data_IF_105006170367
#
_entry.id   IF_105006170367
#
_cell.length_a   1.000
_cell.length_b   1.000
_cell.length_c   1.000
_cell.angle_alpha   90.00
_cell.angle_beta   90.00
_cell.angle_gamma   90.00
#
_symmetry.space_group_name_H-M   'P 1'
#
loop_
_entity.id
_entity.type
_entity.pdbx_description
1 polymer ?
#
# COMPACT_ATOMS: atom_id res chain seq x y z
N UNK A 1 -0.42 -39.06 15.45
CA UNK A 1 0.25 -38.52 14.36
C UNK A 1 1.53 -38.08 15.13
N UNK A 2 2.81 -38.33 14.28
CA UNK A 2 3.58 -38.00 14.87
C UNK A 2 4.07 -36.94 13.89
N UNK A 3 4.32 -35.79 14.13
CA UNK A 3 4.77 -34.39 13.61
C UNK A 3 6.26 -34.74 13.48
N UNK A 4 6.69 -34.85 11.70
CA UNK A 4 8.06 -35.04 11.37
C UNK A 4 8.45 -33.92 11.30
N UNK A 5 9.86 -33.53 11.93
CA UNK A 5 10.70 -32.21 12.01
C UNK A 5 11.23 -32.22 10.36
N UNK A 6 10.61 -31.20 10.05
CA UNK A 6 11.66 -31.09 8.10
C UNK A 6 12.68 -30.57 8.41
N UNK A 7 13.73 -30.88 8.02
CA UNK A 7 15.13 -30.00 8.42
C UNK A 7 14.63 -28.91 6.77
N UNK A 8 15.09 -28.32 7.30
CA UNK A 8 15.12 -27.03 5.93
C UNK A 8 16.11 -27.68 4.99
N UNK A 9 15.74 -27.18 3.62
CA UNK A 9 16.16 -28.07 2.65
C UNK A 9 17.85 -27.03 2.67
N UNK A 10 18.87 -27.55 1.97
CA UNK A 10 20.48 -27.22 2.67
C UNK A 10 20.18 -25.82 1.56
N UNK A 11 19.46 -26.01 0.36
CA UNK A 11 19.03 -24.67 -0.64
C UNK A 11 18.64 -23.47 0.57
N UNK A 12 17.44 -23.97 1.03
CA UNK A 12 17.08 -22.45 1.72
C UNK A 12 17.79 -21.84 2.60
N UNK A 13 18.30 -22.88 3.43
CA UNK A 13 19.89 -22.27 4.33
C UNK A 13 20.91 -21.59 3.64
N UNK A 14 21.14 -21.99 2.25
CA UNK A 14 21.82 -21.36 1.20
C UNK A 14 21.36 -20.04 0.75
N UNK A 15 20.17 -19.88 0.63
CA UNK A 15 19.55 -18.94 0.32
C UNK A 15 19.80 -17.74 1.88
N UNK A 16 19.13 -18.47 2.89
CA UNK A 16 19.44 -17.30 4.25
C UNK A 16 20.67 -16.66 4.16
N UNK A 17 21.66 -17.65 4.53
CA UNK A 17 23.15 -17.03 4.36
C UNK A 17 23.70 -16.21 3.46
N UNK A 18 23.09 -16.63 2.33
CA UNK A 18 23.22 -15.40 0.78
C UNK A 18 22.66 -14.20 1.03
N UNK A 19 21.80 -13.86 2.23
CA UNK A 19 20.59 -12.49 1.97
C UNK A 19 21.93 -12.13 3.46
N UNK A 20 22.17 -12.83 4.14
CA UNK A 20 22.75 -12.26 5.33
C UNK A 20 23.63 -11.57 4.93
N UNK A 21 24.72 -12.15 4.21
CA UNK A 21 25.65 -11.43 3.90
C UNK A 21 25.42 -9.91 2.57
N UNK A 22 24.46 -10.13 1.97
CA UNK A 22 23.49 -9.03 1.22
C UNK A 22 23.44 -7.68 1.98
N UNK A 23 22.61 -8.25 3.44
CA UNK A 23 21.63 -7.28 4.11
C UNK A 23 23.51 -6.95 4.91
N UNK A 24 24.45 -7.58 5.19
CA UNK A 24 25.95 -7.52 6.01
C UNK A 24 26.94 -6.17 4.94
N UNK A 25 26.01 -6.02 3.64
CA UNK A 25 26.51 -4.45 2.39
C UNK A 25 27.81 -5.76 1.82
N UNK A 26 28.06 -6.85 1.99
CA UNK A 26 29.24 -7.98 1.37
C UNK A 26 29.18 -7.11 0.09
N UNK A 27 27.71 -7.26 -1.09
CA UNK A 27 27.37 -7.25 -1.96
C UNK A 27 26.46 -5.76 -1.92
N UNK A 28 26.86 -4.19 -2.41
CA UNK A 28 25.65 -3.29 -2.32
C UNK A 28 24.85 -3.66 -3.68
N UNK A 29 23.66 -2.74 -3.72
CA UNK A 29 23.10 -2.95 -4.58
C UNK A 29 23.50 -2.35 -6.10
N UNK A 30 23.00 -3.65 -6.95
CA UNK A 30 23.83 -3.25 -8.56
C UNK A 30 25.23 -4.20 -8.80
N UNK A 31 25.56 -5.07 -7.56
CA UNK A 31 26.65 -5.42 -7.69
C UNK A 31 26.95 -6.85 -8.09
N UNK A 32 27.78 -7.20 -9.12
CA UNK A 32 27.18 -8.31 -9.61
C UNK A 32 28.29 -9.55 -8.56
N UNK A 33 27.54 -10.42 -8.18
CA UNK A 33 28.15 -11.46 -7.23
C UNK A 33 29.41 -12.71 -7.52
N UNK A 34 30.07 -12.71 -7.71
CA UNK A 34 30.87 -13.96 -7.38
C UNK A 34 30.39 -15.18 -8.01
N UNK A 35 31.61 -15.69 -9.23
CA UNK A 35 31.28 -16.93 -10.62
C UNK A 35 30.39 -17.95 -9.31
N UNK A 36 29.41 -18.83 -9.28
CA UNK A 36 28.62 -19.98 -9.25
C UNK A 36 30.06 -21.09 -8.54
N UNK A 37 31.74 -21.15 -9.51
CA UNK A 37 32.25 -21.70 -8.66
C UNK A 37 32.81 -20.96 -7.45
N UNK A 38 33.22 -19.86 -7.24
CA UNK A 38 33.95 -19.64 -6.29
C UNK A 38 32.80 -19.27 -5.27
N UNK A 39 31.75 -18.60 -5.63
CA UNK A 39 30.66 -18.16 -4.41
C UNK A 39 30.46 -19.89 -3.64
N UNK A 40 30.56 -20.96 -4.42
CA UNK A 40 29.90 -21.99 -3.86
C UNK A 40 30.84 -22.98 -2.96
N UNK A 41 32.11 -22.45 -3.40
CA UNK A 41 33.01 -23.16 -2.60
C UNK A 41 33.57 -22.09 -1.33
N UNK A 42 33.02 -20.37 -1.06
CA UNK A 42 32.80 -19.41 -0.49
C UNK A 42 31.81 -19.84 0.84
N UNK A 43 30.73 -20.39 0.27
CA UNK A 43 29.89 -20.98 1.00
C UNK A 43 29.70 -22.02 1.40
N UNK A 44 30.59 -23.23 1.44
CA UNK A 44 30.67 -24.84 1.33
C UNK A 44 29.62 -25.78 1.17
N UNK A 45 29.04 -25.43 -0.35
CA UNK A 45 28.19 -25.88 -1.36
C UNK A 45 28.49 -26.66 -2.54
N UNK A 46 27.31 -27.32 -2.62
CA UNK A 46 27.64 -27.72 -3.54
C UNK A 46 27.47 -26.64 -5.15
N UNK A 47 27.30 -26.40 -6.48
CA UNK A 47 27.25 -25.56 -7.30
C UNK A 47 25.29 -25.60 -7.65
N UNK A 48 24.38 -26.77 -7.26
CA UNK A 48 23.63 -27.53 -7.31
C UNK A 48 22.56 -26.81 -7.16
N UNK A 49 23.22 -26.59 -5.47
CA UNK A 49 22.51 -25.97 -3.97
C UNK A 49 22.81 -24.62 -4.13
N UNK A 50 23.73 -23.81 -4.92
CA UNK A 50 23.53 -22.66 -5.05
C UNK A 50 22.71 -22.08 -5.96
N UNK A 51 22.57 -22.39 -6.90
CA UNK A 51 21.78 -22.28 -7.96
C UNK A 51 20.51 -22.13 -7.53
N UNK A 52 20.38 -23.30 -6.85
CA UNK A 52 18.78 -23.36 -6.23
C UNK A 52 18.86 -22.04 -5.33
N UNK A 53 19.46 -21.91 -4.78
CA UNK A 53 19.30 -20.56 -3.75
C UNK A 53 19.45 -19.24 -4.31
N UNK A 54 20.25 -19.15 -5.51
CA UNK A 54 19.90 -17.98 -6.19
C UNK A 54 18.69 -17.99 -7.11
N UNK A 55 18.19 -19.03 -7.64
CA UNK A 55 16.83 -18.76 -8.19
C UNK A 55 15.56 -18.67 -7.35
N UNK A 56 15.86 -18.81 -5.91
CA UNK A 56 14.95 -18.48 -4.95
C UNK A 56 15.06 -17.37 -4.56
N UNK A 57 16.37 -16.26 -4.24
CA UNK A 57 16.17 -14.93 -3.95
C UNK A 57 15.77 -14.09 -5.18
N UNK A 58 16.19 -15.10 -6.57
CA UNK A 58 15.16 -14.23 -7.53
C UNK A 58 14.07 -13.93 -7.66
N UNK A 59 13.28 -15.20 -7.33
CA UNK A 59 11.94 -15.10 -7.40
C UNK A 59 11.80 -14.38 -6.18
N UNK A 60 12.36 -13.97 -5.17
CA UNK A 60 12.10 -12.91 -3.90
C UNK A 60 12.42 -11.30 -4.67
N UNK A 61 12.47 -11.77 -5.27
CA UNK A 61 13.46 -9.94 -6.15
C UNK A 61 14.66 -9.51 -5.89
N UNK A 62 15.53 -9.95 -5.10
CA UNK A 62 16.97 -9.57 -4.47
C UNK A 62 18.11 -9.94 -5.42
N UNK A 63 17.97 -11.31 -5.78
CA UNK A 63 18.76 -10.98 -6.98
C UNK A 63 18.32 -11.18 -8.67
N UNK A 64 19.43 -10.67 -9.51
CA UNK A 64 18.97 -11.14 -11.31
C UNK A 64 19.70 -11.82 -12.04
N UNK A 65 19.37 -12.92 -12.29
CA UNK A 65 20.27 -13.42 -13.56
C UNK A 65 20.71 -12.38 -14.77
N UNK A 66 21.52 -12.08 -15.64
CA UNK A 66 21.83 -11.99 -16.83
C UNK A 66 21.82 -12.70 -17.89
N UNK A 67 22.30 -13.42 -18.23
CA UNK A 67 22.75 -14.76 -19.68
C UNK A 67 23.90 -14.04 -19.64
N UNK A 68 25.01 -14.52 -19.44
CA UNK A 68 26.53 -14.00 -19.94
C UNK A 68 26.97 -13.38 -19.05
N UNK A 69 26.61 -12.44 -18.43
CA UNK A 69 26.65 -11.17 -17.65
C UNK A 69 26.86 -11.89 -15.39
N UNK A 70 26.13 -12.74 -15.57
CA UNK A 70 25.93 -13.08 -14.04
C UNK A 70 25.07 -12.88 -13.46
N UNK A 71 25.06 -12.99 -11.85
CA UNK A 71 24.09 -12.44 -10.80
C UNK A 71 24.31 -11.26 -10.64
N UNK A 72 23.22 -10.61 -10.34
CA UNK A 72 23.39 -9.22 -9.74
C UNK A 72 22.35 -8.74 -8.28
N UNK A 73 22.73 -7.91 -7.13
CA UNK A 73 21.71 -7.37 -6.31
C UNK A 73 20.64 -6.82 -7.17
N UNK A 74 19.63 -6.58 -6.86
CA UNK A 74 18.43 -6.03 -7.13
C UNK A 74 18.05 -5.30 -5.93
N UNK A 75 17.78 -6.04 -4.76
CA UNK A 75 17.18 -5.48 -3.39
C UNK A 75 17.94 -5.54 -2.48
N UNK A 76 18.75 -5.28 -1.76
CA UNK A 76 19.07 -5.78 -0.42
C UNK A 76 18.24 -6.44 0.91
N UNK A 77 17.02 -6.55 0.67
CA UNK A 77 16.22 -7.23 1.52
C UNK A 77 15.31 -8.05 0.91
N UNK A 78 14.42 -8.90 1.09
CA UNK A 78 13.37 -9.34 0.53
C UNK A 78 12.19 -8.47 0.91
N UNK A 79 11.23 -7.79 -0.15
CA UNK A 79 10.67 -7.34 -0.03
C UNK A 79 9.53 -8.16 0.89
N UNK A 80 9.00 -7.39 2.13
CA UNK A 80 7.81 -7.57 3.14
C UNK A 80 6.98 -7.30 2.00
N UNK A 81 5.79 -8.65 2.06
CA UNK A 81 4.81 -8.80 1.26
C UNK A 81 3.94 -7.28 1.72
N UNK A 82 3.28 -6.83 0.95
CA UNK A 82 2.53 -4.79 1.37
C UNK A 82 1.82 -5.00 2.16
N UNK A 83 0.25 -6.25 2.03
CA UNK A 83 -0.29 -5.70 2.61
C UNK A 83 -0.14 -6.89 4.10
N UNK A 84 1.29 -7.77 4.39
CA UNK A 84 1.35 -7.61 6.03
C UNK A 84 1.64 -6.12 6.38
N UNK A 85 2.70 -5.51 5.68
CA UNK A 85 3.18 -4.13 6.08
C UNK A 85 2.13 -3.37 6.53
N UNK A 86 1.19 -3.25 5.21
CA UNK A 86 -0.36 -2.24 5.84
C UNK A 86 -1.22 -2.94 7.28
N UNK A 87 -1.15 -4.52 7.17
CA UNK A 87 -1.73 -4.96 8.64
C UNK A 87 -1.09 -4.62 9.72
N UNK A 88 -0.35 -4.47 9.68
CA UNK A 88 0.40 -4.09 11.08
C UNK A 88 1.03 -2.52 11.33
N UNK A 89 0.56 -2.13 10.06
CA UNK A 89 0.52 -0.32 10.25
C UNK A 89 -0.60 0.29 11.58
N UNK A 90 -0.21 0.96 12.47
CA UNK A 90 -0.87 1.80 12.79
C UNK A 90 -1.64 2.88 11.81
N UNK A 91 -3.31 2.51 12.59
CA UNK A 91 -4.63 3.73 12.04
C UNK A 91 -3.96 4.80 11.85
N UNK A 92 -2.79 5.74 12.80
CA UNK A 92 -2.53 6.79 12.55
C UNK A 92 -1.47 6.60 11.34
N UNK A 93 -0.76 5.67 11.22
CA UNK A 93 0.51 5.22 9.93
C UNK A 93 -0.73 5.45 8.99
N UNK A 94 -1.85 4.30 8.73
CA UNK A 94 -2.78 4.64 6.92
C UNK A 94 -3.41 6.16 6.82
N UNK A 95 -3.82 6.27 8.41
CA UNK A 95 -4.31 7.84 7.74
C UNK A 95 -3.21 9.09 7.06
N UNK A 96 -2.02 8.56 8.21
CA UNK A 96 -0.95 9.26 6.90
C UNK A 96 -0.32 8.94 5.95
N UNK A 97 -0.83 8.09 5.42
CA UNK A 97 -0.23 7.51 4.05
C UNK A 97 -1.63 8.02 3.19
N UNK A 98 -2.83 7.93 3.71
CA UNK A 98 -4.12 8.25 3.13
C UNK A 98 -3.92 10.08 2.74
N UNK A 99 -3.13 10.84 3.75
CA UNK A 99 -3.27 12.37 3.75
C UNK A 99 -2.69 12.52 2.43
N UNK A 100 -1.12 11.81 2.57
CA UNK A 100 -0.19 12.26 1.39
C UNK A 100 -0.94 11.42 -0.32
N UNK A 101 -1.89 10.67 -0.36
CA UNK A 101 -2.46 10.20 -1.33
C UNK A 101 -3.66 10.55 -1.68
N UNK A 102 -4.23 11.18 -0.87
CA UNK A 102 -5.59 11.64 -1.41
C UNK A 102 -5.39 13.27 -1.23
N UNK A 103 -4.93 13.97 -0.69
CA UNK A 103 -4.38 14.93 -1.08
C UNK A 103 -4.09 15.87 -2.81
N UNK A 104 -3.21 14.97 -2.96
CA UNK A 104 -2.57 15.13 -4.34
C UNK A 104 -3.94 14.86 -5.60
N UNK A 105 -4.13 13.58 -5.05
CA UNK A 105 -5.06 13.16 -5.75
C UNK A 105 -6.46 13.76 -6.28
N UNK A 106 -6.90 14.47 -5.05
CA UNK A 106 -8.06 15.43 -5.51
C UNK A 106 -7.95 17.04 -6.06
N UNK A 107 -6.50 16.97 -5.71
CA UNK A 107 -5.70 18.38 -6.63
C UNK A 107 -5.82 17.62 -8.47
N UNK A 108 -5.23 16.19 -8.43
CA UNK A 108 -5.25 15.84 -10.07
C UNK A 108 -6.55 15.89 -10.09
N UNK A 109 -7.73 15.12 -9.50
CA UNK A 109 -8.84 15.07 -9.97
C UNK A 109 -9.69 16.37 -10.70
N UNK A 110 -9.25 17.49 -9.28
CA UNK A 110 -10.26 18.87 -9.93
C UNK A 110 -9.42 19.14 -11.37
N UNK A 111 -8.12 19.15 -11.74
CA UNK A 111 -7.46 18.40 -13.14
C UNK A 111 -8.29 17.91 -14.42
N UNK A 112 -8.34 16.56 -13.66
CA UNK A 112 -8.45 15.67 -14.86
C UNK A 112 -10.02 14.62 -14.83
N UNK A 113 -10.75 15.45 -14.39
CA UNK A 113 -12.16 14.76 -13.70
C UNK A 113 -12.94 15.40 -15.70
N UNK A 114 -13.22 14.12 -15.53
CA UNK A 114 -14.58 13.84 -16.78
C UNK A 114 -15.94 14.12 -16.20
N UNK A 115 -16.73 14.38 -17.21
CA UNK A 115 -18.37 14.55 -16.56
C UNK A 115 -18.92 13.89 -16.44
N UNK A 116 -17.90 12.04 -16.95
CA UNK A 116 -18.60 10.36 -16.02
C UNK A 116 -18.14 10.36 -14.87
N UNK A 117 -16.43 10.85 -14.13
CA UNK A 117 -15.87 10.50 -13.09
C UNK A 117 -17.02 11.98 -11.94
N UNK A 118 -17.84 13.51 -12.29
CA UNK A 118 -18.52 14.10 -11.28
C UNK A 118 -19.98 13.32 -11.15
N UNK A 119 -20.57 12.59 -11.94
CA UNK A 119 -21.55 11.70 -11.82
C UNK A 119 -21.80 10.87 -10.98
N UNK A 120 -20.27 10.55 -10.64
CA UNK A 120 -19.80 8.90 -10.01
C UNK A 120 -19.55 9.86 -8.53
N UNK A 121 -18.92 10.35 -8.16
CA UNK A 121 -18.78 11.13 -7.68
C UNK A 121 -19.60 12.03 -6.57
N UNK A 122 -20.63 12.48 -7.14
CA UNK A 122 -22.02 12.71 -6.81
C UNK A 122 -23.08 12.06 -6.08
N UNK A 123 -23.06 10.56 -7.02
CA UNK A 123 -23.35 9.53 -6.67
C UNK A 123 -23.13 8.91 -5.41
N UNK A 124 -22.00 8.83 -5.32
CA UNK A 124 -21.01 8.40 -4.09
C UNK A 124 -21.73 8.92 -3.00
N UNK A 125 -21.83 10.27 -3.58
CA UNK A 125 -21.63 11.08 -2.10
C UNK A 125 -23.11 11.53 -1.88
N UNK A 126 -24.34 11.45 -2.11
CA UNK A 126 -25.85 10.82 -2.57
C UNK A 126 -25.80 9.54 -1.15
N UNK A 127 -25.17 8.57 -1.72
CA UNK A 127 -25.03 7.23 -0.74
C UNK A 127 -24.67 7.15 0.54
N UNK A 128 -23.73 8.04 0.53
CA UNK A 128 -23.24 8.53 1.78
C UNK A 128 -23.80 9.23 2.51
N UNK A 129 -25.00 9.64 2.32
CA UNK A 129 -26.20 10.84 3.16
C UNK A 129 -27.41 9.89 3.08
N UNK A 130 -27.54 8.33 2.65
CA UNK A 130 -29.01 7.75 2.60
C UNK A 130 -29.12 7.79 3.94
N UNK A 131 -30.29 7.81 4.33
CA UNK A 131 -30.89 7.54 5.94
C UNK A 131 -30.87 5.64 6.20
N UNK A 132 -30.56 5.94 7.84
CA UNK A 132 -30.63 4.65 8.19
C UNK A 132 -29.45 3.41 7.55
N UNK A 133 -28.62 3.98 7.30
CA UNK A 133 -27.42 3.35 7.40
C UNK A 133 -27.05 2.51 8.87
N UNK A 134 -26.19 1.53 8.25
CA UNK A 134 -25.69 0.84 9.64
C UNK A 134 -24.27 1.15 9.65
N UNK A 135 -23.34 1.46 10.63
CA UNK A 135 -21.96 1.42 10.61
C UNK A 135 -21.20 0.95 9.70
N UNK A 136 -21.30 -0.52 9.20
CA UNK A 136 -20.80 -0.27 8.14
C UNK A 136 -20.53 -0.79 6.72
N UNK A 137 -22.10 -0.37 6.23
CA UNK A 137 -22.95 0.68 5.35
C UNK A 137 -22.32 1.88 4.91
N UNK A 138 -22.11 2.69 5.98
CA UNK A 138 -21.77 4.19 6.60
C UNK A 138 -20.52 3.70 5.61
N UNK A 139 -19.35 3.84 5.87
CA UNK A 139 -18.13 3.35 6.20
C UNK A 139 -17.76 2.81 4.60
N UNK A 140 -18.64 1.43 4.29
CA UNK A 140 -18.79 1.39 3.22
C UNK A 140 -19.05 2.43 1.92
N UNK A 141 -19.87 2.90 2.33
CA UNK A 141 -20.39 4.19 1.32
C UNK A 141 -19.08 5.52 1.45
N UNK A 142 -18.65 6.23 2.67
CA UNK A 142 -17.46 6.61 2.65
C UNK A 142 -16.30 6.69 2.06
N UNK A 143 -16.12 5.57 1.65
CA UNK A 143 -14.41 4.72 1.45
C UNK A 143 -14.89 4.60 -0.29
N UNK A 144 -16.26 4.31 -0.73
CA UNK A 144 -16.71 4.67 -1.97
C UNK A 144 -16.92 6.38 -2.42
N UNK A 145 -16.99 6.98 -1.99
CA UNK A 145 -16.74 8.26 -2.41
C UNK A 145 -15.18 8.55 -2.28
N UNK A 146 -14.12 8.54 -1.14
CA UNK A 146 -13.00 8.57 -1.59
C UNK A 146 -12.43 8.05 -2.52
N UNK A 147 -12.71 7.09 -2.91
CA UNK A 147 -12.35 6.16 -3.94
C UNK A 147 -12.74 6.86 -5.63
N UNK A 148 -13.79 7.54 -5.53
CA UNK A 148 -14.04 7.86 -6.82
C UNK A 148 -13.30 9.27 -7.15
N UNK A 149 -13.21 9.78 -5.81
CA UNK A 149 -12.36 11.12 -5.92
C UNK A 149 -10.66 10.38 -6.44
N UNK A 150 -10.32 9.51 -6.30
CA UNK A 150 -8.87 9.00 -6.29
C UNK A 150 -8.96 8.60 -7.43
N UNK A 151 -10.13 7.78 -8.33
CA UNK A 151 -10.51 7.37 -9.80
C UNK A 151 -10.12 8.43 -10.60
N UNK A 152 -11.17 9.86 -10.37
CA UNK A 152 -11.12 10.88 -10.85
C UNK A 152 -9.53 11.68 -11.36
N UNK A 153 -8.68 10.99 -10.64
CA UNK A 153 -7.27 11.42 -10.87
C UNK A 153 -6.69 10.87 -12.17
N UNK A 154 -6.96 10.11 -12.29
CA UNK A 154 -6.46 9.68 -13.48
C UNK A 154 -5.04 9.02 -13.32
N UNK A 155 -4.51 8.24 -12.80
CA UNK A 155 -3.40 7.99 -12.03
C UNK A 155 -3.71 6.43 -11.44
N UNK A 156 -3.04 5.60 -11.84
CA UNK A 156 -3.84 3.69 -11.76
C UNK A 156 -2.23 3.61 -10.63
N UNK A 157 -1.45 4.14 -10.39
CA UNK A 157 -0.89 3.81 -8.97
C UNK A 157 -1.23 4.89 -7.95
N UNK A 158 -1.92 5.67 -7.88
CA UNK A 158 -2.60 6.48 -7.05
C UNK A 158 -3.94 4.90 -6.29
N UNK A 159 -4.36 5.11 -7.46
CA UNK A 159 -6.01 3.65 -7.08
C UNK A 159 -5.43 2.82 -6.68
N UNK A 160 -4.07 1.96 -7.39
CA UNK A 160 -3.42 1.04 -6.44
C UNK A 160 -3.47 1.00 -4.59
N UNK A 161 -2.78 2.17 -5.08
CA UNK A 161 -1.94 2.58 -3.42
C UNK A 161 -3.53 2.49 -2.42
N UNK A 162 -4.01 3.29 -2.94
CA UNK A 162 -5.02 3.19 -2.34
C UNK A 162 -5.96 2.25 -1.89
N UNK A 163 -6.28 1.78 -2.86
CA UNK A 163 -6.91 0.12 -2.57
C UNK A 163 -6.35 -0.48 -1.59
N UNK A 164 -4.93 -0.43 -1.97
CA UNK A 164 -4.20 -1.70 -0.63
C UNK A 164 -4.41 -1.52 1.00
N UNK A 165 -4.91 0.15 1.52
CA UNK A 165 -5.82 0.35 2.80
C UNK A 165 -6.70 0.20 3.18
N UNK A 166 -7.94 -0.17 2.00
CA UNK A 166 -9.01 -0.25 2.25
C UNK A 166 -9.28 -1.68 3.24
N UNK A 167 -8.64 -2.41 3.37
CA UNK A 167 -9.43 -3.44 3.90
C UNK A 167 -8.99 -2.82 5.36
N UNK A 168 -7.91 -2.59 5.44
CA UNK A 168 -7.44 -2.05 7.18
C UNK A 168 -8.59 -0.76 7.70
N UNK A 169 -8.47 -0.22 7.06
CA UNK A 169 -9.10 1.20 6.80
C UNK A 169 -10.60 0.91 7.42
N UNK A 170 -11.02 0.23 6.67
CA UNK A 170 -12.27 -0.48 6.81
C UNK A 170 -12.95 -1.12 7.79
N UNK A 171 -11.80 -1.77 8.76
CA UNK A 171 -12.47 -2.30 10.29
C UNK A 171 -11.76 -1.49 10.88
N UNK A 172 -10.63 -0.46 10.83
CA UNK A 172 -10.50 0.38 12.26
C UNK A 172 -11.55 1.81 12.05
N UNK A 173 -12.23 1.96 10.97
CA UNK A 173 -13.44 3.13 10.56
C UNK A 173 -14.56 2.50 11.70
N UNK A 174 -14.98 1.16 11.01
CA UNK A 174 -16.39 0.28 11.83
C UNK A 174 -15.88 0.69 13.77
N UNK A 175 -14.57 -0.26 13.75
CA UNK A 175 -14.35 -0.02 15.21
C UNK A 175 -14.47 1.20 16.01
N UNK A 176 -13.75 2.17 15.22
CA UNK A 176 -13.89 3.93 15.58
C UNK A 176 -15.32 4.25 15.76
N UNK A 177 -16.36 3.99 15.15
CA UNK A 177 -17.55 4.20 14.90
C UNK A 177 -18.66 3.83 16.04
N UNK A 178 -17.97 2.49 16.01
CA UNK A 178 -18.53 1.98 17.30
C UNK A 178 -18.24 2.02 19.21
N UNK A 179 -17.32 2.47 19.12
CA UNK A 179 -16.72 3.34 20.41
C UNK A 179 -17.14 4.42 20.63
N UNK A 180 -16.82 5.13 19.36
CA UNK A 180 -16.76 6.69 19.02
C UNK A 180 -18.08 7.21 18.22
N UNK A 181 -19.08 6.66 18.20
CA UNK A 181 -19.99 7.72 17.26
C UNK A 181 -20.04 9.15 16.27
N UNK A 182 -20.23 9.33 15.33
CA UNK A 182 -19.74 10.59 15.00
C UNK A 182 -20.72 11.53 15.51
N UNK A 183 -19.94 12.70 16.20
CA UNK A 183 -20.58 13.61 17.06
C UNK A 183 -22.11 14.52 16.00
N UNK A 184 -22.13 14.17 14.91
CA UNK A 184 -22.65 14.66 13.35
C UNK A 184 -22.12 14.57 12.64
N UNK A 185 -23.99 13.58 11.75
CA UNK A 185 -23.40 13.52 10.47
C UNK A 185 -23.41 14.76 9.39
N UNK A 186 -24.14 15.76 9.90
CA UNK A 186 -24.18 17.09 8.88
C UNK A 186 -22.82 17.59 8.69
N UNK A 187 -21.78 17.59 9.96
CA UNK A 187 -20.45 18.38 9.48
C UNK A 187 -19.90 17.59 8.77
N UNK A 188 -19.61 16.38 8.74
CA UNK A 188 -18.65 15.74 8.09
C UNK A 188 -19.52 15.40 6.59
N UNK A 189 -20.49 15.66 6.16
CA UNK A 189 -20.77 15.24 5.19
C UNK A 189 -20.99 16.87 4.40
N UNK A 190 -20.76 17.82 5.13
CA UNK A 190 -20.64 19.38 4.39
C UNK A 190 -18.90 19.59 4.27
N UNK A 191 -18.05 18.70 4.78
CA UNK A 191 -16.58 18.60 4.69
C UNK A 191 -16.65 18.03 2.99
N UNK A 192 -17.02 16.20 2.50
CA UNK A 192 -17.41 16.15 1.79
C UNK A 192 -18.03 16.75 0.22
N UNK A 193 -19.16 17.53 0.42
CA UNK A 193 -19.38 18.85 -0.72
C UNK A 193 -18.82 19.50 -0.51
N UNK A 194 -18.35 19.70 0.03
CA UNK A 194 -17.23 20.69 0.06
C UNK A 194 -15.54 20.47 -0.90
N UNK A 195 -15.68 19.42 -0.82
CA UNK A 195 -14.42 18.89 -1.73
C UNK A 195 -15.11 18.05 -3.05
N UNK A 196 -16.50 17.64 -3.56
CA UNK A 196 -16.88 17.21 -4.54
C UNK A 196 -17.38 18.95 -5.35
N UNK A 197 -17.60 20.10 -4.68
CA UNK A 197 -17.83 21.53 -5.22
C UNK A 197 -16.75 21.78 -5.57
N UNK A 198 -15.38 22.02 -4.87
CA UNK A 198 -13.76 22.22 -5.24
C UNK A 198 -13.59 21.39 -6.63
N UNK A 199 -13.50 19.88 -6.59
CA UNK A 199 -13.32 19.08 -7.96
C UNK A 199 -14.33 19.60 -8.96
N UNK A 200 -15.11 19.93 -9.00
CA UNK A 200 -16.34 20.04 -9.77
C UNK A 200 -15.86 21.42 -10.52
N UNK A 201 -15.77 23.13 -9.51
CA UNK A 201 -15.25 23.92 -9.80
C UNK A 201 -13.93 23.95 -10.65
N UNK A 202 -13.24 22.51 -10.65
CA UNK A 202 -11.69 22.32 -11.23
C UNK A 202 -10.58 23.24 -10.14
N UNK A 203 -11.01 23.36 -9.20
CA UNK A 203 -9.78 24.56 -7.80
C UNK A 203 -9.02 23.46 -7.62
N UNK A 204 -7.59 22.96 -7.84
CA UNK A 204 -6.93 21.82 -7.22
C UNK A 204 -6.51 22.44 -6.05
N UNK A 205 -6.20 23.53 -5.48
CA UNK A 205 -5.64 24.10 -4.39
C UNK A 205 -6.66 24.04 -3.19
N UNK A 206 -8.02 24.54 -3.40
CA UNK A 206 -9.80 23.86 -2.47
C UNK A 206 -9.28 22.52 -2.76
N UNK A 207 -9.38 21.70 -3.40
CA UNK A 207 -9.48 20.17 -3.37
C UNK A 207 -8.34 19.44 -2.85
N UNK A 208 -7.11 19.99 -2.48
CA UNK A 208 -5.92 19.56 -1.66
C UNK A 208 -6.56 19.96 -0.48
N UNK A 209 -6.36 21.41 -0.09
CA UNK A 209 -6.67 22.04 1.54
C UNK A 209 -7.70 20.98 2.00
N UNK A 210 -9.09 21.10 1.57
CA UNK A 210 -10.07 20.45 2.07
C UNK A 210 -10.05 18.68 2.26
N UNK A 211 -9.57 18.13 1.39
CA UNK A 211 -8.93 16.54 1.43
C UNK A 211 -8.26 16.53 2.81
N UNK A 212 -6.94 17.34 3.33
CA UNK A 212 -6.02 17.12 4.26
C UNK A 212 -6.86 18.12 5.09
N UNK A 213 -7.75 18.55 5.46
CA UNK A 213 -8.12 19.16 6.55
C UNK A 213 -9.32 18.34 7.16
N UNK A 214 -10.20 17.69 6.09
CA UNK A 214 -11.38 16.15 6.65
C UNK A 214 -10.10 15.09 6.79
N UNK A 215 -8.97 14.72 6.62
CA UNK A 215 -7.80 13.40 7.20
C UNK A 215 -7.63 14.06 8.49
N UNK A 216 -6.59 15.03 8.27
CA UNK A 216 -5.83 15.72 9.50
C UNK A 216 -7.56 15.35 10.38
N UNK A 217 -8.49 15.62 10.65
CA UNK A 217 -9.66 15.72 11.51
C UNK A 217 -9.88 14.50 12.25
N UNK A 218 -10.21 13.18 10.83
CA UNK A 218 -9.64 11.99 11.16
C UNK A 218 -8.92 11.50 11.88
N UNK A 219 -7.41 12.05 12.12
CA UNK A 219 -6.22 11.24 12.21
C UNK A 219 -6.21 11.98 14.20
N UNK A 220 -6.86 13.11 14.06
CA UNK A 220 -6.95 13.76 15.58
C UNK A 220 -7.82 12.64 16.12
N UNK A 221 -9.03 12.67 15.52
CA UNK A 221 -9.66 11.58 16.40
C UNK A 221 -9.31 9.98 16.68
N UNK A 222 -8.68 9.70 16.21
CA UNK A 222 -7.54 7.94 16.73
C UNK A 222 -6.27 8.54 17.50
N UNK A 223 -5.99 10.04 17.57
CA UNK A 223 -5.29 10.01 18.69
C UNK A 223 -4.99 10.23 20.15
#
# INVERSE_FOLDING_TARGET
MVSQVRRHPLAEQTADLLLARIRAGEWPLGHRLPGETTLAAQLGVGRSTLREAIRELAGRGVLTSRQGAGVFVTALDIAEDWDIVVRRATIAAVVEARMAIETEAAALAAHRRTPADLRTIRRTLADRAAPGLSVPEYVDADMAFHRAVIVAAHNDILIQLFDTFLPRLRIAMIDMLHIRPLPSPPADHVAHERLAAAIAARDPDAAAALSRDHLRAIKEAFS
#
